data_IF_752679756246
#
_entry.id   IF_752679756246
#
_cell.length_a   1.000
_cell.length_b   1.000
_cell.length_c   1.000
_cell.angle_alpha   90.00
_cell.angle_beta   90.00
_cell.angle_gamma   90.00
#
_symmetry.space_group_name_H-M   'P 1'
#
loop_
_entity.id
_entity.type
_entity.pdbx_description
1 polymer ?
#
# COMPACT_ATOMS: atom_id res chain seq x y z
N UNK A 1 -8.84 1.13 -2.74
CA UNK A 1 -8.80 0.28 -2.22
C UNK A 1 -8.03 -1.12 -3.05
N UNK A 2 -8.92 -1.38 -4.09
CA UNK A 2 -8.58 -2.58 -4.62
C UNK A 2 -7.50 -2.62 -5.76
N UNK A 3 -6.67 -1.60 -6.02
CA UNK A 3 -5.95 -1.65 -7.60
C UNK A 3 -3.98 -2.11 -6.14
N UNK A 4 -4.27 -2.55 -5.09
CA UNK A 4 -2.88 -2.80 -4.27
C UNK A 4 -2.87 -4.35 -4.31
N UNK A 5 -4.29 -5.14 -4.31
CA UNK A 5 -3.97 -6.55 -3.17
C UNK A 5 -3.55 -7.40 -4.71
N UNK A 6 -3.45 -7.11 -5.88
CA UNK A 6 -3.92 -7.97 -7.34
C UNK A 6 -2.00 -8.19 -8.24
N UNK A 7 -1.37 -7.15 -7.94
CA UNK A 7 -0.26 -6.94 -8.44
C UNK A 7 1.12 -6.27 -8.20
N UNK A 8 0.95 -6.28 -6.96
CA UNK A 8 2.02 -5.00 -5.90
C UNK A 8 3.65 -5.36 -7.01
N UNK A 9 4.30 -5.92 -7.53
CA UNK A 9 5.63 -6.10 -8.30
C UNK A 9 4.98 -5.89 -9.66
N UNK A 10 4.01 -5.97 -10.08
CA UNK A 10 3.97 -5.66 -11.69
C UNK A 10 3.30 -4.37 -11.98
N UNK A 11 2.81 -3.77 -10.70
CA UNK A 11 1.96 -2.39 -10.39
C UNK A 11 3.10 -1.53 -10.45
N UNK A 12 3.78 -1.72 -9.82
CA UNK A 12 5.17 -0.65 -9.20
C UNK A 12 5.85 -1.19 -10.56
N UNK A 13 6.53 -1.82 -10.98
CA UNK A 13 7.47 -2.07 -11.84
C UNK A 13 6.57 -1.46 -13.15
N UNK A 14 5.15 -1.19 -13.48
CA UNK A 14 4.78 -0.70 -14.80
C UNK A 14 4.34 0.98 -14.83
N UNK A 15 4.34 1.23 -13.27
CA UNK A 15 4.43 2.85 -13.10
C UNK A 15 5.90 3.04 -13.27
N UNK A 16 7.01 2.47 -13.36
CA UNK A 16 8.39 2.75 -13.67
C UNK A 16 8.17 3.27 -15.21
N UNK A 17 7.41 2.47 -16.05
CA UNK A 17 7.44 2.45 -17.27
C UNK A 17 6.32 3.95 -17.57
N UNK A 18 5.15 4.42 -16.94
CA UNK A 18 4.71 5.61 -16.71
C UNK A 18 5.18 6.68 -16.30
N UNK A 19 5.88 6.46 -15.31
CA UNK A 19 6.83 7.55 -15.01
C UNK A 19 7.75 8.22 -15.85
N UNK A 20 8.19 7.74 -16.59
CA UNK A 20 9.04 8.27 -17.79
C UNK A 20 8.76 9.34 -18.52
N UNK A 21 7.41 9.93 -18.37
CA UNK A 21 6.53 11.03 -19.09
C UNK A 21 6.00 12.09 -17.46
N UNK A 22 6.85 12.67 -17.31
CA UNK A 22 6.68 13.33 -16.25
C UNK A 22 6.03 13.97 -15.34
N UNK A 23 5.20 13.01 -15.17
CA UNK A 23 3.83 12.79 -14.42
C UNK A 23 4.04 12.43 -12.72
N UNK A 24 3.70 13.38 -11.71
CA UNK A 24 3.33 12.80 -10.02
C UNK A 24 2.27 12.15 -10.13
N UNK A 25 3.17 11.12 -9.27
CA UNK A 25 2.23 9.78 -9.35
C UNK A 25 1.19 9.92 -7.80
N UNK A 26 0.23 10.02 -7.86
CA UNK A 26 -0.62 10.07 -6.50
C UNK A 26 -1.48 8.56 -6.13
N UNK A 27 -1.01 7.70 -5.20
CA UNK A 27 -1.70 6.83 -5.04
C UNK A 27 -1.87 6.64 -3.08
N UNK A 28 -3.06 5.76 -2.95
CA UNK A 28 -3.29 5.55 -1.16
C UNK A 28 -3.33 4.23 -0.59
N UNK A 29 -2.85 4.22 0.06
CA UNK A 29 -3.24 2.39 0.75
C UNK A 29 -4.00 2.92 2.03
N UNK A 30 -3.99 1.33 2.66
CA UNK A 30 -4.41 1.60 3.73
C UNK A 30 -3.17 1.77 5.04
N UNK A 31 -3.27 2.69 5.74
CA UNK A 31 -2.91 3.23 6.53
C UNK A 31 -2.47 2.14 7.70
N UNK A 32 -1.43 1.60 7.79
CA UNK A 32 -0.97 0.84 8.78
C UNK A 32 0.84 0.33 8.46
N UNK A 33 1.34 -0.48 9.97
CA UNK A 33 2.62 -0.49 10.22
C UNK A 33 2.94 -1.74 9.92
N UNK A 34 2.27 -2.58 9.21
CA UNK A 34 2.42 -4.12 9.28
C UNK A 34 3.16 -4.98 10.78
N UNK A 35 2.69 -4.38 11.60
CA UNK A 35 2.45 -5.04 12.78
C UNK A 35 1.16 -4.59 13.68
N UNK A 36 0.27 -5.81 14.07
CA UNK A 36 -0.84 -5.60 14.73
C UNK A 36 -0.88 -5.22 15.98
N UNK A 37 0.43 -5.36 16.86
CA UNK A 37 0.39 -4.39 17.95
C UNK A 37 0.67 -3.24 18.15
N UNK A 38 1.06 -2.45 17.07
CA UNK A 38 1.43 -0.85 16.85
C UNK A 38 0.26 -0.78 16.06
N UNK A 39 -0.84 -1.09 15.29
CA UNK A 39 -1.77 -1.13 14.41
C UNK A 39 -3.24 -1.09 15.39
N UNK A 40 -2.80 -1.94 16.34
CA UNK A 40 -4.04 -2.15 17.39
C UNK A 40 -4.07 -0.43 18.43
N UNK A 41 -3.33 0.09 18.65
CA UNK A 41 -2.54 0.79 19.61
C UNK A 41 -3.10 2.25 18.86
N UNK A 42 -2.88 2.25 17.54
CA UNK A 42 -3.88 3.76 16.72
C UNK A 42 -4.73 3.41 16.36
N UNK A 43 -5.34 2.28 15.81
CA UNK A 43 -6.52 2.13 15.21
C UNK A 43 -7.51 1.56 16.22
N UNK A 44 -7.45 0.80 17.23
CA UNK A 44 -8.12 0.06 18.69
C UNK A 44 -8.76 -1.27 17.64
N UNK A 45 -10.09 -1.20 17.86
CA UNK A 45 -10.76 -2.79 17.43
C UNK A 45 -11.15 -2.48 15.93
N UNK A 46 -10.64 -1.14 15.11
CA UNK A 46 -10.65 -1.16 13.74
C UNK A 46 -9.56 -2.28 13.11
N UNK A 47 -8.42 -1.85 14.42
CA UNK A 47 -7.02 -2.74 13.31
C UNK A 47 -8.12 -4.25 13.18
N UNK A 48 -8.22 -4.72 13.70
CA UNK A 48 -8.73 -6.30 13.99
C UNK A 48 -9.89 -6.55 12.69
N UNK A 49 -10.67 -5.48 12.69
CA UNK A 49 -11.85 -5.60 11.38
C UNK A 49 -10.78 -5.35 9.97
N UNK A 50 -9.88 -4.56 9.73
CA UNK A 50 -9.13 -4.30 8.80
C UNK A 50 -8.16 -5.70 8.42
N UNK A 51 -7.39 -6.06 9.56
CA UNK A 51 -6.43 -7.19 9.19
C UNK A 51 -7.86 -8.89 8.59
N UNK A 52 -8.84 -8.67 9.39
CA UNK A 52 -9.98 -10.11 9.32
C UNK A 52 -10.28 -9.46 8.10
N UNK A 53 -10.45 -8.75 7.38
CA UNK A 53 -10.92 -8.32 5.78
C UNK A 53 -10.40 -8.18 5.29
N UNK A 54 -8.83 -8.07 5.26
CA UNK A 54 -7.40 -8.84 4.51
C UNK A 54 -7.52 -10.29 4.49
N UNK A 55 -7.77 -10.86 5.03
CA UNK A 55 -7.55 -12.65 5.16
C UNK A 55 -8.63 -12.99 4.47
N UNK A 56 -10.49 -12.57 4.85
CA UNK A 56 -10.97 -12.86 4.32
C UNK A 56 -11.78 -12.70 2.71
N UNK A 57 -10.84 -11.29 2.30
CA UNK A 57 -10.92 -10.95 0.99
C UNK A 57 -9.17 -10.51 -0.12
N UNK A 58 -8.64 -9.86 0.68
CA UNK A 58 -7.46 -9.02 -0.29
C UNK A 58 -6.68 -10.31 -0.48
N UNK A 59 -6.28 -10.71 0.79
CA UNK A 59 -5.09 -11.98 0.37
C UNK A 59 -5.81 -13.55 -0.17
N UNK A 60 -6.89 -13.69 -0.33
CA UNK A 60 -7.33 -14.82 -1.10
C UNK A 60 -7.12 -14.50 -2.81
N UNK A 61 -7.91 -13.28 -3.00
CA UNK A 61 -8.01 -12.49 -4.00
C UNK A 61 -6.61 -12.15 -4.52
N UNK A 62 -5.83 -11.66 -3.97
CA UNK A 62 -4.50 -10.95 -4.35
C UNK A 62 -3.27 -11.92 -4.60
N UNK A 63 -3.15 -13.07 -3.80
CA UNK A 63 -2.59 -14.60 -3.94
C UNK A 63 -2.91 -15.27 -5.15
N UNK A 64 -3.57 -14.95 -6.10
CA UNK A 64 -4.02 -15.52 -7.26
C UNK A 64 -3.01 -15.84 -8.56
N UNK A 65 -1.48 -15.75 -7.74
CA UNK A 65 -0.18 -15.61 -9.35
C UNK A 65 0.57 -16.18 -8.21
N UNK A 66 1.57 -17.08 -8.75
CA UNK A 66 2.71 -17.72 -8.45
C UNK A 66 3.73 -16.78 -7.92
N UNK A 67 3.76 -15.25 -8.75
CA UNK A 67 4.31 -14.37 -8.04
C UNK A 67 4.08 -13.19 -7.07
N UNK A 68 3.05 -13.29 -6.37
CA UNK A 68 2.33 -12.69 -5.90
C UNK A 68 2.59 -12.60 -4.47
N UNK A 69 2.90 -10.95 -3.77
CA UNK A 69 3.72 -10.77 -2.51
C UNK A 69 2.91 -11.17 -1.21
N UNK A 70 1.58 -11.39 -1.34
CA UNK A 70 0.76 -11.56 0.03
C UNK A 70 0.66 -10.46 0.68
N UNK A 71 0.55 -9.26 0.53
CA UNK A 71 1.17 -8.39 1.30
C UNK A 71 0.06 -8.14 2.23
N UNK A 72 -1.07 -8.45 1.63
CA UNK A 72 -2.69 -7.60 2.43
C UNK A 72 -2.65 -6.35 2.54
N UNK A 73 -3.61 -6.16 3.57
CA UNK A 73 -4.17 -4.47 3.40
C UNK A 73 -3.30 -4.01 4.26
N UNK A 74 -3.05 -4.21 5.26
CA UNK A 74 -2.00 -3.52 6.75
C UNK A 74 -0.43 -3.81 6.45
N UNK A 75 -0.30 -3.72 4.96
CA UNK A 75 1.33 -3.73 4.76
C UNK A 75 1.97 -3.08 5.04
N UNK A 76 1.92 -2.40 5.40
CA UNK A 76 2.89 -1.08 6.39
C UNK A 76 3.44 -0.13 5.58
N UNK A 77 3.29 1.03 6.12
CA UNK A 77 4.11 2.31 5.44
C UNK A 77 5.37 2.07 4.79
N UNK A 78 6.45 1.75 5.79
CA UNK A 78 7.56 1.41 5.50
C UNK A 78 8.31 0.76 4.43
N UNK A 79 7.37 -0.64 4.14
CA UNK A 79 7.52 -1.25 3.02
C UNK A 79 6.64 -1.29 1.88
N UNK A 80 5.84 -0.33 1.98
CA UNK A 80 5.50 0.81 0.69
C UNK A 80 6.15 1.44 0.59
N UNK A 81 7.02 2.74 1.11
CA UNK A 81 8.36 3.46 1.02
C UNK A 81 8.82 2.69 0.10
N UNK A 82 9.54 1.83 0.87
CA UNK A 82 11.15 1.09 0.14
C UNK A 82 10.94 0.32 -1.17
N UNK A 83 9.04 -0.06 -1.14
CA UNK A 83 9.01 -0.70 -2.85
C UNK A 83 8.46 0.75 -3.54
N UNK A 84 8.28 1.72 -3.52
CA UNK A 84 8.57 3.31 -4.46
C UNK A 84 9.98 3.68 -4.60
N UNK A 85 10.99 3.82 -3.22
CA UNK A 85 11.83 3.87 -3.86
C UNK A 85 12.63 2.60 -4.57
N UNK A 86 12.27 1.41 -4.30
CA UNK A 86 12.77 0.88 -5.04
C UNK A 86 12.04 0.86 -7.06
N UNK A 87 11.02 1.21 -7.23
CA UNK A 87 10.33 1.78 -8.16
C UNK A 87 11.24 3.01 -8.93
N UNK A 88 12.62 2.99 -8.15
CA UNK A 88 12.78 4.32 -8.89
C UNK A 88 12.22 6.15 -8.64
N UNK A 89 11.52 6.43 -7.41
CA UNK A 89 10.84 7.20 -7.46
C UNK A 89 11.96 7.85 -6.59
N UNK A 90 12.06 9.16 -6.54
CA UNK A 90 13.69 9.81 -5.80
C UNK A 90 13.04 10.56 -4.96
N UNK A 91 11.47 11.09 -5.28
CA UNK A 91 10.99 12.24 -4.20
C UNK A 91 9.29 11.58 -3.60
N UNK A 92 9.47 11.12 -2.35
CA UNK A 92 8.15 10.39 -1.84
C UNK A 92 7.92 11.17 -0.76
N UNK A 93 6.60 11.59 -1.04
CA UNK A 93 5.75 11.93 -0.02
C UNK A 93 4.67 11.53 0.73
N UNK A 94 4.93 11.13 2.07
CA UNK A 94 3.72 10.67 2.60
C UNK A 94 2.66 11.59 3.29
N UNK A 95 1.50 12.18 2.70
CA UNK A 95 0.40 13.27 3.11
C UNK A 95 -0.82 12.05 3.95
N UNK A 96 -0.60 12.53 5.09
CA UNK A 96 -1.95 12.44 5.98
C UNK A 96 -3.25 12.58 5.21
N UNK A 97 -4.76 11.56 5.80
CA UNK A 97 -6.14 12.08 4.65
C UNK A 97 -6.91 12.16 5.66
N UNK A 98 -7.03 13.42 6.47
CA UNK A 98 -7.99 13.46 7.68
C UNK A 98 -9.02 12.93 7.62
N UNK A 99 -9.93 12.87 6.21
CA UNK A 99 -11.25 12.46 6.06
C UNK A 99 -11.25 11.30 5.85
N UNK A 100 -10.16 10.79 5.40
CA UNK A 100 -10.43 9.17 5.63
C UNK A 100 -8.90 8.68 6.52
N UNK A 101 -9.65 8.13 7.57
CA UNK A 101 -9.62 7.55 8.94
C UNK A 101 -7.95 6.41 8.56
N UNK A 102 -8.77 5.77 7.81
CA UNK A 102 -8.04 4.42 7.54
C UNK A 102 -6.91 4.75 6.29
N UNK A 103 -6.66 5.41 5.34
CA UNK A 103 -6.00 5.73 4.23
C UNK A 103 -4.70 6.63 4.13
N UNK A 104 -3.57 6.27 3.68
CA UNK A 104 -2.29 7.75 3.76
C UNK A 104 -2.11 7.58 2.40
N UNK A 105 -2.12 8.77 1.54
CA UNK A 105 -1.61 9.33 0.48
C UNK A 105 0.09 9.30 0.32
N UNK A 106 0.57 8.81 -0.57
CA UNK A 106 1.77 9.09 -1.34
C UNK A 106 1.76 9.61 -2.23
N UNK A 107 2.56 10.74 -2.36
CA UNK A 107 2.76 11.51 -3.52
C UNK A 107 4.04 11.15 -3.82
N UNK A 108 4.18 10.91 -5.26
CA UNK A 108 5.87 10.22 -5.55
C UNK A 108 6.13 11.35 -6.95
N UNK A 109 7.26 11.41 -6.46
CA UNK A 109 8.16 12.12 -8.01
C UNK A 109 9.51 11.33 -8.51
N UNK A 110 9.68 11.83 -9.92
CA UNK A 110 10.97 10.73 -10.07
C UNK A 110 12.10 12.42 -10.44
#
# INVERSE_FOLDING_TARGET
MLYFANRTKYAIADRRRLASQSRRDRTASVKGSSNVFTDRKELGVFAALTYGSSMMHCLPVGSNSPDALGLGAMWGRERAVKMLEEAGFSDINVVPTPHFLINILYVCRK
#
